data_IF_248769620688
#
_entry.id   IF_248769620688
#
_cell.length_a   1.000
_cell.length_b   1.000
_cell.length_c   1.000
_cell.angle_alpha   90.00
_cell.angle_beta   90.00
_cell.angle_gamma   90.00
#
_symmetry.space_group_name_H-M   'P 1'
#
loop_
_entity.id
_entity.type
_entity.pdbx_description
1 polymer ?
#
# COMPACT_ATOMS: atom_id res chain seq x y z
N UNK A 1 -25.82 -24.83 -21.03
CA UNK A 1 -24.16 -25.05 -21.41
C UNK A 1 -23.20 -24.09 -21.11
N UNK A 2 -22.31 -23.35 -20.36
CA UNK A 2 -21.95 -22.49 -20.63
C UNK A 2 -22.48 -21.47 -20.08
N UNK A 3 -22.71 -21.09 -18.41
CA UNK A 3 -23.30 -19.92 -17.67
C UNK A 3 -22.06 -18.40 -17.99
N UNK A 4 -22.00 -17.63 -18.16
CA UNK A 4 -21.20 -16.37 -17.92
C UNK A 4 -20.53 -15.89 -16.78
N UNK A 5 -19.72 -16.11 -16.98
CA UNK A 5 -18.84 -15.39 -15.49
C UNK A 5 -18.09 -13.95 -16.23
N UNK A 6 -18.71 -12.85 -16.10
CA UNK A 6 -17.41 -11.90 -15.94
C UNK A 6 -16.33 -11.68 -15.37
N UNK A 7 -15.41 -11.88 -16.23
CA UNK A 7 -14.01 -11.42 -15.65
C UNK A 7 -13.53 -10.13 -15.61
N UNK A 8 -14.26 -9.22 -14.42
CA UNK A 8 -14.43 -7.90 -14.39
C UNK A 8 -13.81 -7.55 -13.19
N UNK A 9 -12.48 -7.42 -12.77
CA UNK A 9 -12.11 -6.78 -11.84
C UNK A 9 -10.72 -7.05 -10.98
N UNK A 10 -9.69 -7.28 -11.11
CA UNK A 10 -8.55 -7.59 -10.77
C UNK A 10 -8.11 -9.12 -10.22
N UNK A 11 -7.47 -9.24 -11.12
CA UNK A 11 -6.70 -10.77 -11.14
C UNK A 11 -5.61 -10.72 -10.01
N UNK A 12 -5.47 -11.68 -9.11
CA UNK A 12 -4.04 -11.57 -8.44
C UNK A 12 -2.97 -11.68 -9.17
N UNK A 13 -1.85 -10.95 -8.99
CA UNK A 13 -0.75 -10.94 -9.70
C UNK A 13 -0.07 -12.15 -10.23
N UNK A 14 0.45 -12.54 -11.26
CA UNK A 14 1.42 -13.37 -11.36
C UNK A 14 2.93 -13.29 -10.76
N UNK A 15 3.15 -14.20 -10.00
CA UNK A 15 4.68 -14.17 -9.21
C UNK A 15 5.53 -15.00 -9.68
N UNK A 16 6.69 -15.05 -10.46
CA UNK A 16 7.67 -15.57 -10.95
C UNK A 16 8.20 -16.42 -9.77
N UNK A 17 8.63 -17.46 -9.40
CA UNK A 17 9.26 -18.36 -8.35
C UNK A 17 10.76 -17.23 -7.77
N UNK A 18 10.81 -17.25 -6.93
CA UNK A 18 12.08 -16.40 -6.14
C UNK A 18 13.23 -17.60 -6.57
N UNK A 19 14.43 -17.17 -7.34
CA UNK A 19 15.65 -16.97 -7.10
C UNK A 19 16.53 -17.52 -5.80
N UNK A 20 17.04 -18.57 -5.52
CA UNK A 20 17.64 -18.82 -4.43
C UNK A 20 17.35 -19.71 -3.33
N UNK A 21 17.89 -19.62 -2.30
CA UNK A 21 17.47 -19.52 -1.41
C UNK A 21 16.73 -18.79 -0.36
N UNK A 22 15.76 -19.23 0.33
CA UNK A 22 15.15 -18.08 0.96
C UNK A 22 15.95 -17.45 1.87
N UNK A 23 15.84 -16.28 2.69
CA UNK A 23 16.10 -16.00 3.67
C UNK A 23 16.20 -16.42 5.00
N UNK A 24 17.45 -16.18 5.92
CA UNK A 24 16.76 -16.63 6.85
C UNK A 24 15.63 -15.41 7.99
N UNK A 25 15.20 -15.72 8.21
CA UNK A 25 14.49 -14.83 9.48
C UNK A 25 14.26 -15.46 10.90
N UNK A 26 14.17 -14.07 11.48
CA UNK A 26 14.25 -14.29 13.13
C UNK A 26 12.32 -13.86 13.35
N UNK A 27 11.62 -15.23 13.87
CA UNK A 27 10.50 -15.21 14.18
C UNK A 27 10.38 -15.06 15.35
N UNK A 28 11.27 -14.97 16.34
CA UNK A 28 11.25 -15.33 17.67
C UNK A 28 10.89 -13.87 18.66
N UNK A 29 10.53 -13.27 18.58
CA UNK A 29 10.43 -11.77 19.21
C UNK A 29 9.92 -10.72 17.49
N UNK A 30 10.95 -9.80 17.91
CA UNK A 30 10.64 -9.05 16.74
C UNK A 30 10.67 -10.05 15.21
N UNK A 31 9.56 -9.92 14.49
CA UNK A 31 9.79 -10.27 12.80
C UNK A 31 10.97 -9.30 12.58
N UNK A 32 12.00 -10.23 11.74
CA UNK A 32 12.90 -9.36 11.07
C UNK A 32 13.59 -10.49 10.18
N UNK A 33 13.98 -9.98 8.82
CA UNK A 33 14.83 -10.66 7.84
C UNK A 33 16.44 -10.19 8.71
N UNK A 34 16.77 -11.30 8.55
CA UNK A 34 18.47 -11.69 9.14
C UNK A 34 19.20 -11.66 8.17
N UNK A 35 18.88 -11.96 6.91
CA UNK A 35 19.94 -12.13 5.87
C UNK A 35 19.17 -11.64 4.39
N UNK A 36 19.91 -11.50 3.35
CA UNK A 36 19.72 -10.56 1.87
C UNK A 36 19.00 -9.34 2.36
N UNK A 37 19.79 -8.42 3.10
CA UNK A 37 18.73 -7.45 3.13
C UNK A 37 18.72 -6.67 2.10
N UNK A 38 18.00 -5.47 1.53
CA UNK A 38 17.93 -4.79 0.22
C UNK A 38 19.03 -3.93 0.47
N UNK A 39 19.68 -3.46 -0.63
CA UNK A 39 20.39 -2.44 -0.80
C UNK A 39 19.84 -1.13 -0.63
N UNK A 40 20.44 -0.34 0.09
CA UNK A 40 19.90 0.86 0.36
C UNK A 40 18.80 2.07 -0.87
N UNK A 41 19.79 1.58 -1.96
CA UNK A 41 19.47 1.96 -3.34
C UNK A 41 17.73 1.72 -3.63
N UNK A 42 18.01 0.64 -3.64
CA UNK A 42 16.57 -0.30 -3.74
C UNK A 42 15.42 0.70 -2.97
N UNK A 43 15.77 0.48 -1.58
CA UNK A 43 15.06 0.96 -0.34
C UNK A 43 14.26 2.11 -0.69
N UNK A 44 15.09 3.30 -0.90
CA UNK A 44 14.71 4.58 -1.64
C UNK A 44 13.72 4.51 -2.68
N UNK A 45 13.94 4.04 -3.76
CA UNK A 45 12.95 3.66 -4.81
C UNK A 45 12.05 3.33 -4.43
N UNK A 46 11.54 2.05 -3.38
CA UNK A 46 10.96 1.81 -3.00
C UNK A 46 9.83 2.49 -2.07
N UNK A 47 10.80 3.34 -1.69
CA UNK A 47 9.96 4.29 -0.96
C UNK A 47 9.26 5.59 -1.51
N UNK A 48 9.84 5.91 -2.83
CA UNK A 48 9.64 6.86 -3.77
C UNK A 48 8.14 6.31 -4.79
N UNK A 49 8.36 5.31 -5.06
CA UNK A 49 7.40 4.45 -5.90
C UNK A 49 6.07 4.95 -4.44
N UNK A 50 5.94 4.19 -3.27
CA UNK A 50 5.12 4.29 -2.88
C UNK A 50 4.44 5.64 -2.10
N UNK A 51 5.49 6.24 -2.17
CA UNK A 51 4.87 7.86 -2.00
C UNK A 51 4.01 8.95 -2.78
N UNK A 52 4.41 7.85 -4.80
CA UNK A 52 3.85 8.29 -6.01
C UNK A 52 2.30 7.96 -6.17
N UNK A 53 2.34 6.91 -5.07
CA UNK A 53 0.62 6.18 -4.86
C UNK A 53 -0.31 7.37 -4.91
N UNK A 54 -1.46 7.61 -5.03
CA UNK A 54 -2.66 8.51 -4.86
C UNK A 54 -2.66 8.78 -3.34
N UNK A 55 -2.71 9.59 -2.94
CA UNK A 55 -2.78 9.91 -1.46
C UNK A 55 -1.77 9.15 -0.13
N UNK A 56 -0.99 8.45 -0.72
CA UNK A 56 -0.22 7.38 -0.05
C UNK A 56 1.17 8.49 0.74
N UNK A 57 0.78 8.65 2.24
CA UNK A 57 2.05 9.19 2.79
C UNK A 57 2.77 8.12 3.33
N UNK A 58 4.30 8.73 3.33
CA UNK A 58 5.47 7.85 4.16
C UNK A 58 5.87 8.34 5.32
N UNK A 59 5.28 7.70 6.50
CA UNK A 59 5.59 8.21 7.77
C UNK A 59 6.70 7.45 8.55
N UNK A 60 7.29 7.71 10.05
CA UNK A 60 7.37 6.56 10.90
C UNK A 60 6.60 5.50 11.17
N UNK A 61 6.86 4.39 11.17
CA UNK A 61 5.59 3.19 11.53
C UNK A 61 5.19 3.50 13.05
N UNK A 62 3.87 3.17 13.32
CA UNK A 62 3.06 3.66 14.56
C UNK A 62 3.36 2.00 15.23
N UNK A 63 3.69 1.12 14.87
CA UNK A 63 3.70 -0.42 15.50
C UNK A 63 5.23 -1.22 15.06
N UNK A 64 6.40 -0.74 14.57
CA UNK A 64 7.64 -0.72 14.56
C UNK A 64 8.50 -0.10 14.93
N UNK A 65 9.99 -0.39 15.29
CA UNK A 65 10.89 0.23 15.29
C UNK A 65 11.28 0.99 14.39
N UNK A 66 12.18 2.16 15.46
CA UNK A 66 12.48 3.03 14.66
C UNK A 66 13.79 2.62 13.82
N UNK A 67 13.66 4.15 12.23
CA UNK A 67 13.68 3.38 10.76
C UNK A 67 12.62 2.76 10.27
N UNK A 68 11.95 2.37 10.64
CA UNK A 68 10.90 1.65 9.75
C UNK A 68 9.92 2.88 9.18
N UNK A 69 9.30 2.93 8.09
CA UNK A 69 8.90 3.87 7.25
C UNK A 69 7.25 2.79 6.47
N UNK A 70 6.32 3.80 7.57
CA UNK A 70 5.06 2.86 6.91
C UNK A 70 4.29 3.48 5.78
N UNK A 71 3.51 2.98 5.37
CA UNK A 71 2.85 3.47 3.57
C UNK A 71 1.09 3.26 4.60
N UNK A 72 1.17 4.86 4.74
CA UNK A 72 -0.48 5.16 4.76
C UNK A 72 -1.05 5.55 3.77
N UNK A 73 -2.97 5.27 3.92
CA UNK A 73 -3.85 5.14 3.01
C UNK A 73 -4.12 6.65 3.24
N UNK A 74 -4.56 7.03 1.99
CA UNK A 74 -4.86 9.02 2.46
C UNK A 74 -5.83 8.57 3.79
N UNK A 75 -5.69 10.21 3.73
CA UNK A 75 -6.78 10.36 5.27
C UNK A 75 -8.47 10.67 4.55
N UNK A 76 -9.38 9.96 5.75
CA UNK A 76 -10.56 9.91 5.15
C UNK A 76 -11.07 8.81 4.52
N UNK A 77 -9.92 7.54 3.88
CA UNK A 77 -10.32 6.90 3.14
C UNK A 77 -11.64 5.81 3.40
N UNK A 78 -12.55 5.51 3.21
CA UNK A 78 -13.19 4.63 3.85
C UNK A 78 -12.85 3.19 3.77
N UNK A 79 -12.33 2.91 5.26
CA UNK A 79 -11.67 1.52 5.62
C UNK A 79 -12.41 0.37 5.41
N UNK A 80 -12.76 0.10 4.14
CA UNK A 80 -13.45 -1.26 3.90
C UNK A 80 -13.59 -2.03 5.46
N UNK A 81 -12.65 -2.55 6.29
CA UNK A 81 -12.51 -2.90 7.48
C UNK A 81 -10.79 -2.92 8.11
N UNK A 82 -11.05 -2.03 9.27
CA UNK A 82 -10.02 -1.97 10.44
C UNK A 82 -8.24 -2.91 10.07
N UNK A 83 -9.08 -4.31 10.11
CA UNK A 83 -8.53 -5.21 10.15
C UNK A 83 -7.71 -5.58 8.88
N UNK A 84 -7.95 -5.06 7.92
CA UNK A 84 -6.82 -4.57 6.50
C UNK A 84 -5.53 -3.77 6.97
N UNK A 85 -5.22 -3.46 7.94
CA UNK A 85 -4.27 -2.53 8.41
C UNK A 85 -4.02 -3.07 9.77
N UNK A 86 -2.17 -2.66 9.26
CA UNK A 86 -1.65 -2.94 10.41
C UNK A 86 -1.40 -2.40 11.63
N UNK A 87 -1.57 -0.65 11.32
CA UNK A 87 -1.68 -0.04 12.27
C UNK A 87 -2.75 1.57 11.76
N UNK A 88 -3.36 2.34 12.30
CA UNK A 88 -3.82 3.93 12.18
C UNK A 88 -3.73 3.87 10.50
N UNK A 89 -4.07 3.32 9.68
CA UNK A 89 -4.29 3.84 8.21
C UNK A 89 -2.68 3.29 7.24
N UNK A 90 -2.10 2.07 8.38
CA UNK A 90 -0.77 1.65 7.87
C UNK A 90 -1.41 0.17 6.88
N UNK A 91 -1.85 0.29 5.71
CA UNK A 91 -1.08 -1.04 4.61
C UNK A 91 -0.22 -1.79 4.56
N UNK A 92 1.08 -1.57 5.21
CA UNK A 92 2.45 -2.13 5.06
C UNK A 92 3.46 -0.94 5.83
N UNK A 93 4.38 -1.55 6.05
CA UNK A 93 5.64 -0.72 6.28
C UNK A 93 6.93 -1.55 5.87
N UNK A 94 7.75 -0.57 5.50
CA UNK A 94 9.78 -1.10 5.31
C UNK A 94 10.31 -0.85 6.59
N UNK A 95 10.76 -2.25 6.87
CA UNK A 95 11.69 -2.42 7.39
C UNK A 95 12.90 -1.24 7.40
N UNK A 96 13.64 -1.14 8.63
CA UNK A 96 15.09 -0.22 8.36
C UNK A 96 16.00 -0.72 7.73
N UNK A 97 16.87 0.36 7.23
CA UNK A 97 17.85 0.11 6.29
C UNK A 97 18.79 -1.42 5.97
N UNK A 98 18.84 -2.03 7.49
CA UNK A 98 19.45 -3.40 7.81
C UNK A 98 18.90 -4.29 7.68
N UNK A 99 17.86 -4.49 6.93
CA UNK A 99 16.95 -5.44 6.78
C UNK A 99 15.88 -5.43 5.53
N UNK A 100 15.24 -4.29 5.33
CA UNK A 100 14.68 -3.79 4.22
C UNK A 100 13.58 -4.89 3.42
N UNK A 101 12.99 -6.39 4.10
CA UNK A 101 11.49 -6.50 4.48
C UNK A 101 10.66 -5.66 4.63
N UNK A 102 9.18 -5.96 4.17
CA UNK A 102 8.05 -5.72 4.42
C UNK A 102 6.98 -6.18 5.20
N UNK A 103 6.65 -5.71 6.21
CA UNK A 103 5.30 -6.31 6.45
C UNK A 103 4.32 -5.76 5.58
N UNK A 104 3.25 -6.51 5.21
CA UNK A 104 2.20 -5.89 4.40
C UNK A 104 0.54 -7.12 4.48
N UNK A 105 -0.31 -6.22 4.37
CA UNK A 105 -1.57 -6.91 4.58
C UNK A 105 -2.20 -7.28 3.08
N UNK A 106 -2.40 -8.25 2.35
CA UNK A 106 -2.21 -8.66 1.09
C UNK A 106 -3.70 -10.12 1.59
N UNK A 107 -4.68 -9.50 0.00
CA UNK A 107 -5.51 -10.62 0.12
C UNK A 107 -5.10 -12.02 0.09
N UNK A 108 -5.69 -13.12 0.62
CA UNK A 108 -5.42 -14.05 1.04
C UNK A 108 -5.09 -15.38 -0.32
N UNK A 109 -5.42 -14.71 -1.41
CA UNK A 109 -5.24 -15.63 -2.67
C UNK A 109 -4.00 -15.10 -3.14
N UNK A 110 -3.60 -13.60 -3.15
CA UNK A 110 -1.85 -13.15 -3.41
C UNK A 110 -1.03 -13.29 -1.76
N UNK A 111 -1.34 -13.57 -0.37
CA UNK A 111 -0.54 -14.42 0.50
C UNK A 111 -0.18 -15.00 0.08
N UNK A 112 -1.23 -16.64 -0.36
CA UNK A 112 -0.87 -17.99 -0.88
C UNK A 112 0.47 -17.70 -1.66
N UNK A 113 0.18 -17.10 -2.66
CA UNK A 113 0.84 -16.99 -3.99
C UNK A 113 1.91 -16.47 -3.69
N UNK A 114 2.17 -15.43 -2.90
CA UNK A 114 3.75 -14.87 -2.25
C UNK A 114 4.70 -15.83 -1.94
N UNK A 115 3.38 -16.59 -0.43
CA UNK A 115 4.43 -17.26 0.13
C UNK A 115 5.17 -18.75 -0.85
N UNK A 116 3.71 -19.53 -1.94
CA UNK A 116 4.24 -20.27 -2.52
C UNK A 116 5.19 -20.21 -3.81
N UNK A 117 5.72 -18.73 -3.70
CA UNK A 117 6.46 -18.62 -4.64
C UNK A 117 7.92 -17.90 -4.23
N UNK A 118 7.54 -18.25 -2.84
CA UNK A 118 9.02 -17.98 -2.23
C UNK A 118 9.30 -16.74 -2.10
N UNK A 119 8.28 -15.44 -2.13
CA UNK A 119 8.51 -14.23 -1.64
C UNK A 119 8.50 -13.51 -0.44
N UNK A 120 7.37 -14.43 0.51
CA UNK A 120 7.15 -14.13 1.69
C UNK A 120 6.90 -15.33 2.77
N UNK A 121 6.84 -14.88 3.96
CA UNK A 121 6.20 -15.62 4.87
C UNK A 121 5.57 -15.30 5.87
N UNK A 122 4.32 -16.33 6.03
CA UNK A 122 3.32 -15.46 7.32
C UNK A 122 3.72 -14.89 8.46
N UNK A 123 3.27 -13.69 8.89
CA UNK A 123 3.96 -13.06 9.82
C UNK A 123 2.46 -12.23 10.83
N UNK A 124 2.97 -12.40 12.09
CA UNK A 124 1.65 -11.66 13.51
C UNK A 124 2.09 -9.93 12.74
N UNK A 125 0.74 -9.40 12.90
CA UNK A 125 -0.19 -10.28 13.49
C UNK A 125 -1.06 -10.96 12.23
N UNK A 126 -1.73 -12.24 12.45
CA UNK A 126 -2.78 -13.25 11.77
C UNK A 126 -3.36 -12.48 10.24
N UNK A 127 -2.95 -12.66 9.35
CA UNK A 127 -3.40 -12.36 7.73
C UNK A 127 -2.83 -11.03 7.42
N UNK A 128 -1.16 -10.81 7.85
CA UNK A 128 0.12 -10.35 7.63
C UNK A 128 0.81 -11.16 6.65
N UNK A 129 1.85 -10.75 6.08
CA UNK A 129 3.07 -11.37 5.52
C UNK A 129 4.05 -10.44 5.83
N UNK A 130 5.40 -10.92 5.86
CA UNK A 130 6.92 -10.59 5.90
C UNK A 130 7.20 -11.11 4.22
N UNK A 131 6.98 -10.00 3.41
CA UNK A 131 7.76 -9.83 2.43
C UNK A 131 9.20 -9.41 2.59
N UNK A 132 9.95 -10.82 1.67
CA UNK A 132 11.13 -10.32 1.55
C UNK A 132 11.71 -8.83 0.94
N UNK A 133 13.25 -8.84 1.44
CA UNK A 133 13.95 -7.98 0.92
C UNK A 133 14.31 -7.65 -0.16
N UNK A 134 14.21 -6.96 -1.63
CA UNK A 134 14.50 -7.08 -3.08
C UNK A 134 16.31 -7.33 -3.20
N UNK A 135 16.83 -7.87 -3.57
CA UNK A 135 18.26 -8.45 -3.82
C UNK A 135 18.81 -7.24 -4.95
N UNK A 136 18.06 -7.02 -6.00
CA UNK A 136 18.23 -6.71 -7.61
C UNK A 136 16.96 -6.15 -7.86
N UNK A 137 17.25 -4.85 -8.62
CA UNK A 137 15.97 -4.27 -9.29
C UNK A 137 14.50 -5.28 -9.90
N UNK A 138 15.06 -6.42 -10.48
CA UNK A 138 13.90 -7.93 -10.77
C UNK A 138 12.82 -8.05 -9.85
N UNK A 139 13.67 -7.80 -8.69
CA UNK A 139 12.67 -8.48 -7.24
C UNK A 139 12.03 -7.27 -6.94
N UNK A 140 12.66 -6.39 -7.05
CA UNK A 140 12.20 -5.26 -6.59
C UNK A 140 10.22 -4.62 -7.70
N UNK A 141 10.36 -4.68 -8.78
CA UNK A 141 9.21 -4.73 -9.63
C UNK A 141 8.34 -6.10 -8.91
N UNK A 142 8.91 -7.27 -8.76
CA UNK A 142 8.10 -8.16 -8.02
C UNK A 142 7.45 -7.94 -7.01
N UNK A 143 7.95 -7.26 -5.99
CA UNK A 143 8.02 -6.44 -4.57
C UNK A 143 7.12 -5.69 -4.76
N UNK A 144 6.94 -4.92 -5.60
CA UNK A 144 5.98 -3.62 -6.16
C UNK A 144 4.61 -4.09 -6.38
N UNK A 145 4.91 -5.09 -6.79
CA UNK A 145 3.12 -5.91 -7.24
C UNK A 145 2.67 -6.27 -6.26
N UNK A 146 3.54 -6.71 -5.23
CA UNK A 146 2.95 -7.02 -3.68
C UNK A 146 2.44 -5.64 -3.19
N UNK A 147 3.07 -4.20 -2.94
CA UNK A 147 2.69 -3.39 -2.43
C UNK A 147 1.37 -2.43 -3.30
N UNK A 148 1.58 -2.91 -4.59
CA UNK A 148 0.28 -2.57 -5.30
C UNK A 148 -1.20 -3.22 -4.97
N UNK A 149 -0.85 -4.23 -4.55
CA UNK A 149 -1.68 -5.38 -4.25
C UNK A 149 -2.56 -4.92 -2.69
N UNK A 150 -1.23 -4.36 -1.62
CA UNK A 150 -2.29 -4.44 -0.35
C UNK A 150 -2.55 -2.88 -0.24
N UNK A 151 -2.36 -1.84 -1.12
CA UNK A 151 -2.80 -0.50 -1.38
C UNK A 151 -4.46 -0.66 -1.95
N UNK A 152 -4.26 -1.43 -3.08
CA UNK A 152 -6.14 -1.48 -3.57
C UNK A 152 -6.67 -2.63 -2.68
N UNK A 153 -5.97 -3.73 -1.60
CA UNK A 153 -6.71 -3.85 -0.61
C UNK A 153 -7.42 -3.43 0.38
N UNK A 154 -6.03 -2.49 0.75
CA UNK A 154 -7.19 -1.02 1.53
C UNK A 154 -7.66 -0.39 1.60
N UNK A 155 -7.82 -0.25 -0.22
CA UNK A 155 -8.38 1.28 -0.34
C UNK A 155 -9.13 0.85 -1.30
N UNK A 156 -10.27 0.24 -1.83
CA UNK A 156 -10.64 -0.19 -2.35
C UNK A 156 -11.86 0.44 -3.33
N UNK A 157 -12.04 1.77 -2.82
CA UNK A 157 -13.34 2.52 -3.36
C UNK A 157 -12.04 3.73 -4.04
N UNK A 158 -10.68 3.60 -4.24
CA UNK A 158 -9.93 4.96 -4.59
C UNK A 158 -9.99 6.18 -3.96
N UNK A 159 -9.44 7.44 -4.07
CA UNK A 159 -10.17 7.97 -3.40
C UNK A 159 -10.76 9.17 -4.54
N UNK A 160 -12.12 9.78 -4.07
CA UNK A 160 -12.98 9.63 -4.33
C UNK A 160 -12.18 11.36 -4.62
N UNK A 161 -11.83 12.20 -5.73
CA UNK A 161 -11.36 13.21 -6.09
C UNK A 161 -11.90 14.18 -5.35
N UNK A 162 -11.73 15.09 -4.33
CA UNK A 162 -12.18 15.47 -3.86
C UNK A 162 -12.04 16.98 -4.60
N UNK A 163 -12.81 16.94 -5.83
CA UNK A 163 -13.16 18.79 -6.52
C UNK A 163 -13.50 19.34 -5.29
N UNK A 164 -12.54 20.29 -5.25
CA UNK A 164 -12.49 21.69 -4.48
C UNK A 164 -13.52 22.49 -5.20
N UNK A 165 -14.60 22.42 -4.66
CA UNK A 165 -15.86 23.36 -5.55
C UNK A 165 -15.80 24.42 -4.24
N UNK A 166 -14.57 25.14 -4.27
CA UNK A 166 -14.87 26.74 -3.79
C UNK A 166 -15.03 27.67 -4.86
N UNK A 167 -16.64 27.60 -5.12
CA UNK A 167 -16.77 28.63 -5.97
C UNK A 167 -18.50 28.84 -5.67
N UNK A 168 -18.49 29.18 -4.12
CA UNK A 168 -20.14 30.00 -3.96
C UNK A 168 -20.27 31.00 -3.54
N UNK A 169 -20.39 32.02 -4.23
CA UNK A 169 -20.23 33.46 -3.87
C UNK A 169 -21.08 33.91 -5.16
N UNK A 170 -22.28 34.02 -4.56
CA UNK A 170 -23.63 35.11 -5.69
C UNK A 170 -23.39 35.83 -6.85
N UNK A 171 -23.96 35.80 -7.68
CA UNK A 171 -24.27 36.57 -8.60
C UNK A 171 -25.86 37.57 -7.96
N UNK A 172 -25.30 38.76 -7.32
CA UNK A 172 -26.25 39.32 -6.68
C UNK A 172 -26.75 40.81 -8.27
N UNK A 173 -27.42 40.07 -9.18
CA UNK A 173 -27.62 41.20 -10.18
C UNK A 173 -29.36 41.68 -9.58
N UNK A 174 -29.76 42.71 -9.46
CA UNK A 174 -31.17 43.33 -9.34
C UNK A 174 -30.94 44.64 -8.99
N UNK A 175 -30.53 45.70 -10.13
CA UNK A 175 -31.07 46.87 -9.77
C UNK A 175 -31.73 47.36 -10.57
N UNK A 176 -33.05 47.58 -10.50
CA UNK A 176 -33.74 48.14 -11.63
C UNK A 176 -33.99 50.12 -10.98
N UNK A 177 -33.14 50.59 -11.91
CA UNK A 177 -33.42 52.21 -11.91
C UNK A 177 -34.77 51.96 -12.83
N UNK A 178 -35.73 52.74 -11.88
CA UNK A 178 -36.88 53.83 -12.89
C UNK A 178 -36.80 55.69 -12.14
N UNK A 179 -36.41 55.93 -12.88
CA UNK A 179 -36.55 57.68 -13.15
C UNK A 179 -38.10 57.96 -12.32
N UNK A 180 -37.83 59.20 -10.95
CA UNK A 180 -38.85 59.64 -10.99
C UNK A 180 -38.26 61.17 -10.16
N UNK A 181 -38.44 62.24 -10.72
CA UNK A 181 -38.78 63.57 -10.27
C UNK A 181 -37.48 64.37 -9.74
N UNK A 182 -36.89 65.18 -10.79
CA UNK A 182 -36.87 66.50 -11.02
C UNK A 182 -36.36 67.31 -12.06
#
# INVERSE_FOLDING_TARGET
>A
MGDDTDDRGGGAPQLPPRSGRPPLVSVTGRVEQVTQPAPAALQQVLLEMAAALPGVRIGPSLVCVEGTRAFHVPAGTQLAKRQLLLADGEFGHLHPVYDGSLHLRLPDPVTARAVAAGWALAAEPEGSVLVFAPRDPEELETIWQLVLAAYRHAAPGGVAAQTTNDAQGDPHDADPDPAADR
#
